data_IF_096370044235
#
_entry.id   IF_096370044235
#
_cell.length_a   1.000
_cell.length_b   1.000
_cell.length_c   1.000
_cell.angle_alpha   90.00
_cell.angle_beta   90.00
_cell.angle_gamma   90.00
#
_symmetry.space_group_name_H-M   'P 1'
#
loop_
_entity.id
_entity.type
_entity.pdbx_description
1 polymer ?
#
# COMPACT_ATOMS: atom_id res chain seq x y z
N UNK A 1 7.37 28.68 -4.38
CA UNK A 1 7.93 27.31 -4.62
C UNK A 1 6.85 25.82 -4.10
N UNK A 2 6.37 25.50 -5.01
CA UNK A 2 5.69 23.96 -4.82
C UNK A 2 6.55 22.87 -4.17
N UNK A 3 6.72 22.85 -3.14
CA UNK A 3 7.37 21.52 -2.50
C UNK A 3 6.43 20.29 -2.98
N UNK A 4 6.89 19.01 -3.09
CA UNK A 4 6.01 17.61 -3.34
C UNK A 4 6.50 16.99 -1.94
N UNK A 5 6.42 16.53 -1.60
CA UNK A 5 6.52 15.47 -0.35
C UNK A 5 5.72 13.71 -0.72
N UNK A 6 6.71 12.69 -1.10
CA UNK A 6 6.28 11.36 -1.05
C UNK A 6 5.25 10.92 -0.01
N UNK A 7 4.09 10.92 0.03
CA UNK A 7 3.35 10.72 1.11
C UNK A 7 4.06 9.07 1.81
N UNK A 8 3.84 8.16 0.94
CA UNK A 8 4.40 6.70 1.49
C UNK A 8 6.06 7.09 1.84
N UNK A 9 6.83 7.60 1.04
CA UNK A 9 7.68 7.65 1.28
C UNK A 9 8.19 8.26 2.65
N UNK A 10 7.72 8.81 3.29
CA UNK A 10 7.33 10.02 4.56
C UNK A 10 6.20 8.63 6.04
N UNK A 11 5.77 7.80 5.37
CA UNK A 11 5.09 6.64 6.07
C UNK A 11 5.82 5.70 5.76
N UNK A 12 7.08 5.57 6.95
CA UNK A 12 8.01 4.68 6.69
C UNK A 12 8.14 3.81 7.30
N UNK A 13 7.22 3.14 7.99
CA UNK A 13 6.70 2.05 8.90
C UNK A 13 5.38 1.44 8.45
N UNK A 14 5.53 0.03 7.49
CA UNK A 14 4.09 -0.59 8.04
C UNK A 14 4.05 -1.80 8.20
N UNK A 15 3.19 -2.78 8.80
CA UNK A 15 3.14 -3.92 9.28
C UNK A 15 1.79 -4.46 8.58
N UNK A 16 2.12 -5.51 7.75
CA UNK A 16 1.25 -6.42 7.49
C UNK A 16 0.98 -7.73 7.99
N UNK A 17 -0.18 -7.82 8.43
CA UNK A 17 -0.70 -9.10 9.27
C UNK A 17 -2.06 -9.57 9.26
N UNK A 18 -2.27 -11.01 8.42
CA UNK A 18 -3.26 -11.69 7.98
C UNK A 18 -3.66 -12.12 9.68
N UNK A 19 -5.31 -11.97 9.49
CA UNK A 19 -6.44 -12.31 9.87
C UNK A 19 -6.94 -13.27 10.04
N UNK A 20 -7.55 -13.92 10.79
CA UNK A 20 -8.18 -15.11 11.34
C UNK A 20 -9.09 -15.53 10.48
N UNK A 21 -9.88 -14.54 9.74
CA UNK A 21 -10.90 -14.28 8.78
C UNK A 21 -10.66 -14.49 7.45
N UNK A 22 -8.71 -14.50 7.13
CA UNK A 22 -8.47 -14.69 5.96
C UNK A 22 -7.88 -13.11 5.32
N UNK A 23 -8.59 -12.09 6.17
CA UNK A 23 -8.33 -10.85 5.77
C UNK A 23 -6.75 -10.43 6.14
N UNK A 24 -6.20 -8.89 5.18
CA UNK A 24 -5.18 -8.26 5.88
C UNK A 24 -5.23 -7.56 6.53
N UNK A 25 -4.77 -7.33 7.71
CA UNK A 25 -4.48 -6.18 8.56
C UNK A 25 -3.32 -5.49 8.62
N UNK A 26 -3.43 -3.10 7.64
CA UNK A 26 -2.16 -3.28 7.37
C UNK A 26 -2.08 -1.77 8.34
N UNK A 27 -1.08 -1.89 9.13
CA UNK A 27 -0.67 -0.69 10.06
C UNK A 27 0.12 0.25 9.65
N UNK A 28 -0.45 1.46 9.12
CA UNK A 28 0.77 1.95 8.21
C UNK A 28 1.01 3.43 9.40
N UNK A 29 2.14 3.34 9.91
CA UNK A 29 2.73 5.15 10.41
C UNK A 29 2.72 6.10 9.79
N UNK A 30 1.99 6.91 9.88
CA UNK A 30 1.79 8.57 9.04
C UNK A 30 2.30 9.79 10.44
N UNK A 31 3.06 10.30 10.07
CA UNK A 31 3.14 11.60 10.88
C UNK A 31 2.36 12.46 11.16
N UNK A 32 2.01 12.89 12.04
CA UNK A 32 0.05 14.01 12.38
C UNK A 32 0.36 15.01 11.36
N UNK A 33 1.32 15.61 10.84
CA UNK A 33 0.96 16.37 9.78
C UNK A 33 0.05 15.76 8.34
N UNK A 34 0.26 14.58 8.26
CA UNK A 34 0.05 14.06 6.95
C UNK A 34 -1.51 13.03 7.65
N UNK A 35 -1.51 12.67 8.80
CA UNK A 35 -2.36 11.99 9.16
C UNK A 35 -4.04 11.86 8.29
N UNK A 36 -4.41 12.97 7.71
CA UNK A 36 -5.68 13.44 7.42
C UNK A 36 -5.13 13.22 5.75
N UNK A 37 -4.47 13.53 5.71
CA UNK A 37 -3.78 13.38 3.61
C UNK A 37 -3.83 12.08 3.57
N UNK A 38 -2.99 10.88 4.49
CA UNK A 38 -2.74 10.05 4.15
C UNK A 38 -4.26 9.24 3.97
N UNK A 39 -5.01 9.35 5.33
CA UNK A 39 -6.63 8.91 5.14
C UNK A 39 -7.16 9.12 3.76
N UNK A 40 -7.77 10.70 4.08
CA UNK A 40 -7.94 10.66 1.75
C UNK A 40 -7.31 10.32 1.10
N UNK A 41 -6.32 9.99 0.35
CA UNK A 41 -4.95 9.72 -0.15
C UNK A 41 -5.91 8.02 -0.11
N UNK A 42 -5.60 6.79 0.92
CA UNK A 42 -6.14 6.00 0.96
C UNK A 42 -7.74 5.40 0.69
N UNK A 43 -8.33 6.50 0.59
CA UNK A 43 -9.74 6.43 -0.02
C UNK A 43 -10.16 6.07 -1.15
N UNK A 44 -9.22 7.25 -1.84
CA UNK A 44 -9.18 7.22 -3.19
C UNK A 44 -8.69 5.83 -4.15
N UNK A 45 -8.08 5.17 -3.30
CA UNK A 45 -7.74 3.66 -4.22
C UNK A 45 -8.69 2.88 -4.44
N UNK A 46 -8.20 2.90 -5.87
CA UNK A 46 -8.98 1.68 -6.02
C UNK A 46 -8.45 0.69 -7.11
N UNK A 47 -8.79 -0.38 -7.26
CA UNK A 47 -8.62 -1.02 -8.21
C UNK A 47 -9.44 -1.82 -9.41
N UNK A 48 -9.29 -2.74 -10.07
CA UNK A 48 -10.15 -3.52 -10.92
C UNK A 48 -10.39 -4.78 -10.66
N UNK A 49 -11.52 -6.15 -11.09
CA UNK A 49 -11.22 -7.07 -11.20
C UNK A 49 -10.00 -8.13 -11.63
N UNK A 50 -9.72 -7.46 -13.28
CA UNK A 50 -8.87 -7.87 -13.93
C UNK A 50 -7.24 -8.06 -13.14
N UNK A 51 -7.24 -6.67 -12.43
CA UNK A 51 -6.14 -6.05 -11.47
C UNK A 51 -5.95 -7.35 -10.58
N UNK A 52 -7.34 -7.28 -9.55
CA UNK A 52 -7.06 -8.06 -8.54
C UNK A 52 -6.94 -9.75 -8.82
N UNK A 53 -7.33 -10.10 -10.19
CA UNK A 53 -7.24 -11.65 -10.78
C UNK A 53 -6.05 -11.86 -11.22
N UNK A 54 -5.20 -11.05 -11.33
CA UNK A 54 -3.61 -10.69 -12.45
C UNK A 54 -2.95 -11.16 -10.84
N UNK A 55 -2.92 -10.47 -9.96
CA UNK A 55 -2.36 -10.78 -8.31
C UNK A 55 -2.54 -11.66 -7.77
N UNK A 56 -3.96 -12.43 -7.72
CA UNK A 56 -4.22 -13.87 -7.30
C UNK A 56 -3.89 -14.75 -8.21
N UNK A 57 -3.63 -14.86 -9.25
CA UNK A 57 -3.36 -15.84 -9.59
C UNK A 57 -1.35 -16.39 -9.98
N UNK A 58 -0.94 -15.20 -9.30
CA UNK A 58 0.23 -15.46 -9.49
C UNK A 58 1.30 -15.37 -10.36
N UNK A 59 1.66 -13.82 -10.69
CA UNK A 59 2.34 -13.48 -11.55
C UNK A 59 3.35 -12.30 -10.28
N UNK A 60 4.09 -13.00 -9.14
CA UNK A 60 5.29 -12.06 -8.42
C UNK A 60 6.07 -13.07 -8.14
N UNK A 61 6.45 -14.67 -8.93
CA UNK A 61 7.70 -14.85 -9.11
C UNK A 61 8.50 -15.21 -10.55
N UNK A 62 8.29 -14.23 -10.95
CA UNK A 62 9.96 -13.75 -11.88
C UNK A 62 10.30 -12.30 -11.78
N UNK A 63 11.15 -12.09 -11.96
CA UNK A 63 12.09 -10.42 -11.63
C UNK A 63 12.68 -10.50 -9.94
N UNK A 64 12.99 -11.04 -9.14
CA UNK A 64 13.74 -10.73 -8.05
C UNK A 64 15.31 -11.72 -8.09
N UNK A 65 15.30 -12.12 -9.57
CA UNK A 65 16.71 -12.24 -10.07
C UNK A 65 17.06 -12.26 -11.07
N UNK A 66 17.35 -11.43 -11.87
CA UNK A 66 18.34 -11.24 -12.78
C UNK A 66 19.15 -9.97 -13.09
N UNK A 67 20.07 -10.12 -12.48
CA UNK A 67 21.32 -9.00 -12.77
C UNK A 67 21.86 -7.57 -11.72
#
# INVERSE_FOLDING_TARGET
MNKKYPIMGECTDFSIKEQSDGGLKINIYAPKRFANLVHHKLMELKTSDEEIAYYENGSLSENLNED
#
